data_IF_528269028264
#
_entry.id   IF_528269028264
#
_cell.length_a   1.000
_cell.length_b   1.000
_cell.length_c   1.000
_cell.angle_alpha   90.00
_cell.angle_beta   90.00
_cell.angle_gamma   90.00
#
_symmetry.space_group_name_H-M   'P 1'
#
loop_
_entity.id
_entity.type
_entity.pdbx_description
1 polymer ?
#
# COMPACT_ATOMS: atom_id res chain seq x y z
N UNK A 1 -6.82 -18.74 12.24
CA UNK A 1 -6.56 -17.66 10.67
C UNK A 1 -5.75 -17.68 9.94
N UNK A 2 -5.56 -18.20 8.60
CA UNK A 2 -4.79 -17.88 7.84
C UNK A 2 -4.70 -16.29 7.02
N UNK A 3 -3.97 -15.81 7.01
CA UNK A 3 -3.72 -14.17 5.82
C UNK A 3 -2.24 -14.33 4.91
N UNK A 4 -2.51 -14.00 3.52
CA UNK A 4 -1.68 -13.93 2.68
C UNK A 4 -1.28 -12.38 3.04
N UNK A 5 0.00 -12.11 3.05
CA UNK A 5 0.64 -10.46 3.10
C UNK A 5 1.46 -11.06 2.53
N UNK A 6 1.72 -9.29 1.66
CA UNK A 6 2.85 -8.91 0.75
C UNK A 6 3.67 -7.80 1.16
N UNK A 7 4.58 -8.02 1.89
CA UNK A 7 5.68 -7.06 2.40
C UNK A 7 6.45 -6.29 2.01
N UNK A 8 6.89 -6.55 0.13
CA UNK A 8 7.82 -6.05 -0.86
C UNK A 8 7.11 -6.02 -1.97
N UNK A 9 6.60 -4.37 -1.85
CA UNK A 9 6.46 -3.97 -3.03
C UNK A 9 6.77 -2.58 -3.55
N UNK A 10 6.98 -1.73 -4.68
CA UNK A 10 7.22 -0.55 -5.11
C UNK A 10 6.12 0.49 -5.15
N UNK A 11 6.21 1.81 -5.00
CA UNK A 11 5.17 2.62 -5.35
C UNK A 11 5.26 3.29 -6.76
N UNK A 12 4.79 4.41 -7.16
CA UNK A 12 4.88 4.54 -8.59
C UNK A 12 6.13 5.49 -8.81
N UNK A 13 6.86 6.35 -7.78
CA UNK A 13 8.30 6.40 -7.80
C UNK A 13 9.28 5.43 -7.78
N UNK A 14 8.93 4.17 -8.06
CA UNK A 14 10.66 3.27 -8.26
C UNK A 14 10.59 3.46 -9.35
N UNK A 15 11.68 3.54 -9.68
CA UNK A 15 12.31 3.27 -11.21
C UNK A 15 11.78 1.47 -11.97
N UNK A 16 11.53 1.99 -13.11
CA UNK A 16 11.00 0.51 -13.81
C UNK A 16 9.67 0.23 -13.67
N UNK A 17 8.73 1.16 -12.13
CA UNK A 17 7.20 0.67 -12.01
C UNK A 17 6.64 1.30 -12.66
N UNK A 18 5.20 0.43 -12.83
CA UNK A 18 4.13 1.31 -13.20
C UNK A 18 3.79 2.28 -12.72
N UNK A 19 3.43 3.61 -13.02
CA UNK A 19 2.55 4.87 -12.75
C UNK A 19 1.45 4.21 -11.81
N UNK A 20 0.85 2.92 -12.04
CA UNK A 20 -0.47 2.49 -11.32
C UNK A 20 -0.46 2.33 -10.04
N UNK A 21 1.07 1.98 -9.54
CA UNK A 21 1.35 1.42 -7.85
C UNK A 21 1.00 2.66 -7.55
N UNK A 22 -0.02 3.17 -7.31
CA UNK A 22 -0.89 4.05 -6.14
C UNK A 22 -1.60 3.32 -5.20
N UNK A 23 -1.95 4.05 -4.08
CA UNK A 23 -2.63 3.32 -2.97
C UNK A 23 -4.01 2.77 -3.41
N UNK A 24 -4.63 3.42 -4.45
CA UNK A 24 -6.03 2.98 -5.21
C UNK A 24 -5.87 2.03 -5.81
N UNK A 25 -5.27 1.69 -6.83
CA UNK A 25 -4.90 0.70 -7.36
C UNK A 25 -4.21 -1.05 -6.56
N UNK A 26 -3.14 -0.52 -5.61
CA UNK A 26 -2.71 -1.16 -4.72
C UNK A 26 -3.79 -2.08 -3.77
N UNK A 27 -5.08 -1.20 -3.25
CA UNK A 27 -6.02 -1.75 -2.48
C UNK A 27 -6.78 -2.58 -3.32
N UNK A 28 -7.33 -1.78 -3.89
CA UNK A 28 -8.47 -2.63 -5.51
C UNK A 28 -7.98 -4.22 -6.11
N UNK A 29 -6.35 -4.16 -6.44
CA UNK A 29 -5.68 -5.45 -6.96
C UNK A 29 -5.56 -6.05 -5.56
N UNK A 30 -5.05 -5.45 -4.29
CA UNK A 30 -4.84 -6.47 -3.44
C UNK A 30 -5.67 -7.03 -2.86
N UNK A 31 -7.00 -6.53 -3.03
CA UNK A 31 -8.50 -7.38 -2.48
C UNK A 31 -8.59 -8.27 -3.47
N UNK A 32 -8.99 -8.13 -4.94
CA UNK A 32 -9.08 -8.73 -6.18
C UNK A 32 -8.16 -10.00 -5.67
N UNK A 33 -6.84 -10.23 -5.52
CA UNK A 33 -6.01 -11.38 -5.53
C UNK A 33 -5.43 -11.97 -4.02
N UNK A 34 -6.83 -11.68 -3.25
CA UNK A 34 -7.17 -12.46 -1.86
C UNK A 34 -5.71 -11.97 -1.08
N UNK A 35 -4.62 -11.05 -1.09
CA UNK A 35 -3.75 -10.56 -0.13
C UNK A 35 -4.48 -9.60 0.93
N UNK A 36 -4.66 -10.17 2.33
CA UNK A 36 -5.33 -9.24 3.61
C UNK A 36 -4.28 -8.31 4.04
N UNK A 37 -3.00 -8.02 3.80
CA UNK A 37 -2.34 -6.88 3.75
C UNK A 37 -1.15 -7.07 3.05
N UNK A 38 -0.84 -5.56 2.82
CA UNK A 38 0.54 -5.15 1.79
C UNK A 38 1.16 -4.45 2.73
N UNK A 39 2.31 -4.07 2.29
CA UNK A 39 3.85 -3.63 2.98
C UNK A 39 3.56 -2.17 1.64
N UNK A 40 3.92 -1.21 2.65
CA UNK A 40 3.58 0.82 1.79
C UNK A 40 4.32 0.51 0.63
N UNK A 41 5.49 0.04 0.84
CA UNK A 41 6.68 0.54 -0.08
C UNK A 41 7.51 1.59 -0.40
N UNK A 42 8.82 1.88 -0.32
CA UNK A 42 9.22 3.00 -0.57
C UNK A 42 9.13 3.87 0.53
N UNK A 43 8.59 3.36 1.74
CA UNK A 43 8.28 4.54 2.58
C UNK A 43 9.01 6.11 2.88
N UNK A 44 10.40 5.40 2.49
CA UNK A 44 11.30 6.72 2.81
C UNK A 44 11.47 7.84 1.34
N UNK A 45 10.88 7.56 0.40
CA UNK A 45 10.44 8.40 -0.50
C UNK A 45 9.33 9.45 -0.52
N UNK A 46 9.96 10.80 -0.34
CA UNK A 46 8.94 12.20 0.22
C UNK A 46 7.60 12.21 -0.02
N UNK A 47 7.63 12.19 -1.65
CA UNK A 47 6.47 12.31 -2.27
C UNK A 47 5.26 10.85 -1.90
N UNK A 48 5.62 9.73 -1.47
CA UNK A 48 5.10 8.61 -1.02
C UNK A 48 4.96 8.36 0.21
N UNK A 49 5.95 9.33 0.72
CA UNK A 49 5.33 8.71 2.51
C UNK A 49 4.23 10.55 2.96
N UNK A 50 4.23 11.18 1.95
CA UNK A 50 3.21 11.98 2.08
C UNK A 50 2.02 11.91 1.86
N UNK A 51 1.79 11.07 0.73
CA UNK A 51 0.82 10.47 0.34
C UNK A 51 -0.02 9.11 0.98
N UNK A 52 1.04 8.51 1.97
CA UNK A 52 0.93 7.51 2.61
C UNK A 52 -0.32 8.18 3.85
N UNK A 53 0.57 9.10 4.13
CA UNK A 53 -0.04 10.14 5.73
C UNK A 53 -1.25 10.51 5.77
N UNK A 54 -1.42 11.25 4.21
CA UNK A 54 -2.89 11.65 3.72
C UNK A 54 -3.80 10.84 3.75
N UNK A 55 -4.13 9.52 2.86
CA UNK A 55 -4.84 8.54 2.62
C UNK A 55 -4.97 7.51 3.43
N UNK A 56 -3.84 7.20 4.25
CA UNK A 56 -4.24 5.69 5.16
C UNK A 56 -4.42 6.64 6.36
N UNK A 57 -5.57 5.69 7.29
CA UNK A 57 -6.22 6.00 8.52
C UNK A 57 -5.48 4.31 9.52
N UNK A 58 -4.69 4.93 10.66
CA UNK A 58 -4.29 4.43 11.60
C UNK A 58 -5.32 3.21 12.28
N UNK A 59 -5.65 2.26 12.35
CA UNK A 59 -6.28 1.04 13.03
C UNK A 59 -5.91 0.89 13.88
N UNK A 60 -7.18 0.39 15.23
CA UNK A 60 -6.89 -0.18 16.39
C UNK A 60 -5.43 -1.60 16.51
N UNK A 61 -5.70 -2.11 15.25
CA UNK A 61 -4.80 -3.10 15.30
C UNK A 61 -3.34 -3.06 14.76
N UNK A 62 -2.73 -1.82 14.58
CA UNK A 62 -1.95 -0.73 14.74
C UNK A 62 -1.45 -1.00 12.56
N UNK A 63 -2.64 -1.90 11.94
CA UNK A 63 -2.54 -1.45 10.30
C UNK A 63 -3.32 -0.68 10.50
N UNK A 64 -3.24 -0.34 8.80
CA UNK A 64 -3.53 1.17 8.17
C UNK A 64 -4.25 0.88 6.85
N UNK A 65 -5.77 1.84 7.12
CA UNK A 65 -7.01 1.49 5.97
C UNK A 65 -6.44 2.44 5.18
N UNK A 66 -6.58 1.80 3.94
CA UNK A 66 -6.74 3.19 2.58
C UNK A 66 -8.19 3.76 2.36
N UNK A 67 -8.54 4.86 2.63
CA UNK A 67 -10.26 5.65 2.48
C UNK A 67 -9.83 5.64 1.17
N UNK A 68 -10.43 5.12 0.28
CA UNK A 68 -10.60 5.58 -1.29
C UNK A 68 -11.76 3.89 -2.32
#
# INVERSE_FOLDING_TARGET
MKRFIDLHLHSKFSAATSKKMDLQHLSKYGRQKGVDVLGTGDFTHPHWFKSLKEHLERQQNGLYEYRG
#
